data_IF_849457112151
#
_entry.id   IF_849457112151
#
_cell.length_a   1.000
_cell.length_b   1.000
_cell.length_c   1.000
_cell.angle_alpha   90.00
_cell.angle_beta   90.00
_cell.angle_gamma   90.00
#
_symmetry.space_group_name_H-M   'P 1'
#
loop_
_entity.id
_entity.type
_entity.pdbx_description
1 polymer ?
#
# COMPACT_ATOMS: atom_id res chain seq x y z
N UNK A 1 8.23 -3.32 9.29
CA UNK A 1 6.57 -3.57 9.19
C UNK A 1 6.65 -3.00 7.42
N UNK A 2 7.04 -2.50 7.02
CA UNK A 2 7.81 -1.94 5.47
C UNK A 2 8.54 -3.45 4.97
N UNK A 3 9.75 -4.43 5.54
CA UNK A 3 10.25 -5.53 5.13
C UNK A 3 8.62 -6.54 4.70
N UNK A 4 8.14 -6.73 5.63
CA UNK A 4 6.79 -7.76 5.86
C UNK A 4 5.83 -7.21 4.73
N UNK A 5 5.82 -5.90 4.60
CA UNK A 5 4.88 -5.65 3.31
C UNK A 5 5.18 -6.14 2.22
N UNK A 6 6.59 -5.37 1.94
CA UNK A 6 7.39 -5.76 0.46
C UNK A 6 7.57 -7.09 0.40
N UNK A 7 7.93 -8.16 1.19
CA UNK A 7 8.32 -9.65 0.69
C UNK A 7 7.23 -10.23 1.09
N UNK A 8 5.40 -10.01 1.61
CA UNK A 8 4.15 -10.43 0.79
C UNK A 8 3.88 -9.93 -0.44
N UNK A 9 3.80 -8.12 -0.67
CA UNK A 9 3.27 -8.09 -1.87
C UNK A 9 4.28 -7.93 -2.84
N UNK A 10 5.62 -7.90 -2.94
CA UNK A 10 6.76 -7.31 -3.73
C UNK A 10 6.99 -6.10 -3.65
N UNK A 11 8.36 -5.70 -4.02
CA UNK A 11 9.11 -4.49 -4.45
C UNK A 11 8.56 -3.71 -5.26
N UNK A 12 8.08 -3.88 -6.56
CA UNK A 12 7.61 -3.03 -7.29
C UNK A 12 6.21 -2.62 -6.91
N UNK A 13 5.30 -3.29 -6.85
CA UNK A 13 3.95 -2.82 -6.21
C UNK A 13 4.18 -1.90 -4.97
N UNK A 14 4.55 -2.51 -3.78
CA UNK A 14 5.28 -1.51 -2.52
C UNK A 14 5.96 0.42 -3.01
N UNK A 15 6.90 -0.09 -3.44
CA UNK A 15 7.69 1.37 -4.43
C UNK A 15 6.70 2.09 -5.60
N UNK A 16 5.76 1.55 -6.04
CA UNK A 16 5.10 2.41 -6.84
C UNK A 16 3.67 3.11 -5.91
N UNK A 17 3.27 2.35 -5.03
CA UNK A 17 2.34 2.67 -3.99
C UNK A 17 3.36 4.32 -3.22
N UNK A 18 4.45 3.66 -2.70
CA UNK A 18 5.21 4.81 -2.02
C UNK A 18 5.71 6.35 -2.78
N UNK A 19 5.77 6.14 -4.48
CA UNK A 19 6.47 6.90 -4.95
C UNK A 19 4.87 8.05 -5.81
N UNK A 20 3.83 7.34 -5.06
CA UNK A 20 2.63 7.92 -5.16
C UNK A 20 2.16 8.35 -4.19
N UNK A 21 2.88 8.21 -3.24
CA UNK A 21 2.48 8.79 -1.26
C UNK A 21 1.31 10.44 -1.41
N UNK A 22 1.65 11.53 -2.55
CA UNK A 22 1.18 12.39 -2.22
C UNK A 22 -0.34 12.10 -2.69
N UNK A 23 -0.25 11.66 -4.24
CA UNK A 23 -1.89 11.50 -4.56
C UNK A 23 -3.01 10.89 -3.79
N UNK A 24 -2.18 9.95 -3.26
CA UNK A 24 -2.98 8.59 -2.13
C UNK A 24 -3.53 9.25 -1.28
N UNK A 25 -2.36 10.39 -0.38
CA UNK A 25 -3.43 11.27 0.37
C UNK A 25 -4.79 11.74 -0.07
N UNK A 26 -4.93 12.92 -1.49
CA UNK A 26 -5.67 13.14 -1.94
C UNK A 26 -6.99 12.11 -1.85
N UNK A 27 -6.58 10.70 -2.68
CA UNK A 27 -7.67 9.79 -2.84
C UNK A 27 -7.98 9.49 -1.60
N UNK A 28 -7.15 9.15 -0.63
CA UNK A 28 -8.18 9.07 0.54
C UNK A 28 -8.89 10.25 1.29
N UNK A 29 -8.77 11.13 1.09
CA UNK A 29 -9.53 12.02 1.82
C UNK A 29 -10.68 12.47 0.43
N UNK A 30 -10.90 11.99 -0.34
CA UNK A 30 -11.77 11.96 -1.42
C UNK A 30 -12.69 11.27 -1.26
N UNK A 31 -12.13 9.79 -0.93
CA UNK A 31 -12.91 8.93 -0.86
C UNK A 31 -13.00 7.76 0.27
N UNK A 32 -13.03 8.56 1.91
CA UNK A 32 -13.15 7.93 3.19
C UNK A 32 -14.12 6.20 3.14
N UNK A 33 -14.73 6.47 2.61
CA UNK A 33 -15.56 5.26 3.03
C UNK A 33 -15.41 3.97 2.31
N UNK A 34 -15.00 4.32 1.06
CA UNK A 34 -14.31 3.40 0.19
C UNK A 34 -13.23 3.05 0.51
N UNK A 35 -11.82 3.72 1.25
CA UNK A 35 -10.80 3.16 1.81
C UNK A 35 -11.13 2.55 2.88
N UNK A 36 -11.99 2.98 3.50
CA UNK A 36 -12.36 2.00 4.50
C UNK A 36 -12.86 0.66 4.53
N UNK A 37 -13.31 0.73 3.79
CA UNK A 37 -14.19 -0.97 3.27
C UNK A 37 -13.22 -1.76 3.06
N UNK A 38 -12.48 -1.24 1.92
CA UNK A 38 -11.30 -2.20 1.40
C UNK A 38 -10.44 -2.37 2.52
N UNK A 39 -9.81 -1.31 3.04
CA UNK A 39 -8.75 -1.48 4.80
C UNK A 39 -9.33 -2.88 5.53
N UNK A 40 -10.56 -3.39 5.49
CA UNK A 40 -11.11 -4.13 6.39
C UNK A 40 -11.34 -5.55 5.39
N UNK A 41 -11.19 -5.33 4.44
CA UNK A 41 -11.43 -7.06 3.16
C UNK A 41 -9.73 -7.12 3.28
N UNK A 42 -9.00 -5.70 2.74
CA UNK A 42 -7.46 -6.31 2.20
C UNK A 42 -7.01 -6.96 3.82
N UNK A 43 -7.36 -7.03 5.50
CA UNK A 43 -7.22 -7.28 6.61
C UNK A 43 -7.41 -9.04 6.46
N UNK A 44 -8.41 -9.12 5.72
CA UNK A 44 -9.03 -11.01 5.94
C UNK A 44 -8.09 -11.87 4.80
N UNK A 45 -7.92 -10.60 3.29
CA UNK A 45 -6.96 -11.71 2.60
C UNK A 45 -5.43 -11.70 3.16
N UNK A 46 -4.98 -10.73 4.25
CA UNK A 46 -3.63 -10.97 4.49
C UNK A 46 -3.58 -12.07 5.75
N UNK A 47 -4.58 -12.38 6.29
CA UNK A 47 -4.54 -13.47 7.27
C UNK A 47 -5.15 -14.39 6.58
N UNK A 48 -5.36 -14.75 5.30
CA UNK A 48 -5.74 -15.93 4.38
C UNK A 48 -4.71 -16.13 3.12
N UNK A 49 -3.53 -15.07 3.07
CA UNK A 49 -2.76 -15.50 2.46
C UNK A 49 -2.78 -15.22 1.21
N UNK A 50 -4.03 -14.14 0.15
CA UNK A 50 -4.21 -13.65 -0.63
C UNK A 50 -4.28 -12.17 -1.02
N UNK A 51 -4.10 -11.32 -0.03
CA UNK A 51 -3.40 -10.20 0.15
C UNK A 51 -3.04 -9.13 -1.12
N UNK A 52 -2.06 -10.46 -2.38
CA UNK A 52 -1.46 -9.78 -3.45
C UNK A 52 -2.66 -9.75 -4.29
N UNK A 53 -2.96 -10.91 -4.53
CA UNK A 53 -3.92 -11.22 -5.55
C UNK A 53 -5.52 -10.09 -5.59
N UNK A 54 -5.45 -10.35 -3.97
CA UNK A 54 -6.65 -8.50 -3.92
C UNK A 54 -6.18 -7.75 -4.38
N UNK A 55 -5.24 -7.34 -3.77
CA UNK A 55 -4.73 -6.23 -4.53
C UNK A 55 -4.33 -5.59 -5.95
N UNK A 56 -3.53 -6.83 -6.54
CA UNK A 56 -3.94 -6.40 -8.05
C UNK A 56 -4.96 -7.00 -8.79
N UNK A 57 -6.11 -6.91 -8.40
CA UNK A 57 -7.76 -6.80 -8.73
C UNK A 57 -8.58 -5.92 -8.58
N UNK A 58 -7.39 -4.57 -7.71
CA UNK A 58 -8.18 -3.18 -7.54
C UNK A 58 -7.89 -2.55 -8.58
N UNK A 59 -8.15 -0.79 -8.54
CA UNK A 59 -7.77 0.51 -8.95
C UNK A 59 -6.77 0.31 -8.36
N UNK A 60 -6.07 1.44 -9.62
CA UNK A 60 -4.20 1.40 -8.79
C UNK A 60 -4.28 2.51 -8.05
N UNK A 61 -5.23 3.65 -7.80
CA UNK A 61 -4.83 4.61 -7.11
C UNK A 61 -5.70 3.85 -5.55
N UNK A 62 -6.46 3.12 -5.66
CA UNK A 62 -6.84 2.67 -4.19
C UNK A 62 -6.16 1.23 -3.66
N UNK A 63 -5.46 0.78 -4.85
CA UNK A 63 -4.36 -0.42 -4.22
C UNK A 63 -3.32 0.53 -3.41
N UNK A 64 -3.05 1.43 -3.94
CA UNK A 64 -1.39 2.38 -3.55
C UNK A 64 -1.84 2.88 -2.35
N UNK A 65 -3.08 3.26 -2.42
CA UNK A 65 -3.74 3.93 -1.00
C UNK A 65 -3.68 3.04 0.02
N UNK A 66 -4.14 1.80 0.11
CA UNK A 66 -4.46 1.05 0.98
C UNK A 66 -3.06 0.45 1.01
N UNK A 67 -1.72 0.03 0.62
CA UNK A 67 -1.11 -0.13 0.83
C UNK A 67 0.25 0.83 1.48
N UNK A 68 -0.03 1.81 1.35
CA UNK A 68 0.08 3.00 2.28
C UNK A 68 -0.17 3.03 3.38
N UNK A 69 -1.30 2.70 3.50
CA UNK A 69 -2.68 2.77 4.59
C UNK A 69 -1.64 1.39 6.11
N UNK A 70 -1.08 0.24 5.01
CA UNK A 70 -0.44 -1.01 6.20
C UNK A 70 0.70 -0.33 6.31
N UNK A 71 1.45 0.32 5.53
CA UNK A 71 2.92 0.51 5.74
C UNK A 71 2.93 1.95 6.63
N UNK A 72 1.68 2.64 6.95
CA UNK A 72 1.34 3.74 8.43
C UNK A 72 3.09 4.65 8.30
N UNK A 73 2.94 6.14 8.90
CA UNK A 73 3.31 6.73 8.54
C UNK A 73 4.78 6.57 8.50
N UNK A 74 5.69 5.55 7.48
CA UNK A 74 6.92 5.63 7.77
C UNK A 74 8.28 6.90 7.26
N UNK A 75 8.79 6.75 8.40
CA UNK A 75 10.09 8.18 7.87
C UNK A 75 10.44 8.20 6.21
N UNK A 76 10.81 9.35 5.68
CA UNK A 76 11.50 9.15 4.36
C UNK A 76 12.89 8.48 4.36
N UNK A 77 13.70 8.50 5.75
CA UNK A 77 14.71 7.71 5.88
C UNK A 77 14.74 6.41 5.44
N UNK A 78 13.73 5.53 6.46
CA UNK A 78 13.77 3.84 6.46
C UNK A 78 12.76 3.73 4.62
N UNK A 79 12.31 4.60 4.40
CA UNK A 79 12.15 4.07 2.84
C UNK A 79 13.12 4.32 1.67
N UNK A 80 14.33 5.55 1.87
CA UNK A 80 15.18 5.58 1.42
C UNK A 80 16.44 4.31 2.12
N UNK A 81 16.73 3.96 2.96
CA UNK A 81 17.65 2.73 3.69
C UNK A 81 17.48 1.56 2.85
N UNK A 82 16.02 1.20 1.85
CA UNK A 82 15.42 -0.11 1.35
C UNK A 82 15.77 -0.20 0.19
N UNK A 83 15.85 1.48 -0.40
CA UNK A 83 16.31 1.65 -1.87
C UNK A 83 14.66 1.59 -2.89
N UNK A 84 13.44 1.55 -1.84
CA UNK A 84 11.94 2.07 -2.17
C UNK A 84 11.70 2.94 -3.43
N UNK A 85 13.16 4.16 -3.19
CA UNK A 85 12.55 5.20 -4.67
C UNK A 85 13.81 5.21 -5.14
N UNK A 86 14.25 4.12 -6.08
CA UNK A 86 15.19 4.14 -7.25
C UNK A 86 14.77 3.30 -8.40
N UNK A 87 14.98 4.66 -9.63
CA UNK A 87 14.62 5.20 -10.80
C UNK A 87 13.23 5.13 -11.46
#
# INVERSE_FOLDING_TARGET
>A
MLDIVTQSLGFAMVSLALRNKKQVKSFSMAHPSLVSKHCLTLLDYWQNGGAKEYLEGLDTDLRNCLICNLIGDISADAIADMGLIEV
#
